data_IF_814554506390
#
_entry.id   IF_814554506390
#
_cell.length_a   1.000
_cell.length_b   1.000
_cell.length_c   1.000
_cell.angle_alpha   90.00
_cell.angle_beta   90.00
_cell.angle_gamma   90.00
#
_symmetry.space_group_name_H-M   'P 1'
#
loop_
_entity.id
_entity.type
_entity.pdbx_description
1 polymer ?
#
# COMPACT_ATOMS: atom_id res chain seq x y z
N UNK A 1 5.44 9.72 -9.22
CA UNK A 1 6.17 10.88 -10.03
C UNK A 1 5.46 12.08 -9.39
N UNK A 2 6.73 13.87 -9.37
CA UNK A 2 6.35 14.58 -9.01
C UNK A 2 6.47 15.64 -10.24
N UNK A 3 5.49 16.65 -9.98
CA UNK A 3 5.65 17.40 -10.80
C UNK A 3 6.63 19.03 -10.64
N UNK A 4 7.40 19.11 -11.68
CA UNK A 4 8.68 19.83 -11.36
C UNK A 4 8.11 21.02 -11.94
N UNK A 5 7.08 21.18 -12.87
CA UNK A 5 6.70 22.55 -13.49
C UNK A 5 5.06 22.43 -13.52
N UNK A 6 4.52 23.70 -13.24
CA UNK A 6 2.69 23.28 -13.59
C UNK A 6 2.61 22.83 -14.82
N UNK A 7 1.29 21.54 -15.22
CA UNK A 7 0.71 21.52 -16.15
C UNK A 7 -0.41 22.49 -16.24
N UNK A 8 -1.29 22.70 -15.44
CA UNK A 8 -2.36 23.52 -15.76
C UNK A 8 -2.60 23.99 -14.05
N UNK A 9 -4.18 25.22 -14.33
CA UNK A 9 -4.52 25.94 -13.41
C UNK A 9 -4.87 24.70 -11.73
N UNK A 10 -5.07 23.52 -12.01
CA UNK A 10 -5.19 22.45 -11.32
C UNK A 10 -4.05 21.93 -10.28
N UNK A 11 -3.05 21.80 -11.35
CA UNK A 11 -2.34 20.88 -10.77
C UNK A 11 -0.87 21.87 -10.51
N UNK A 12 -0.06 22.19 -9.60
CA UNK A 12 0.93 23.15 -9.16
C UNK A 12 2.31 22.47 -9.48
N UNK A 13 3.74 23.00 -9.30
CA UNK A 13 4.68 22.14 -9.48
C UNK A 13 4.66 22.37 -7.89
N UNK A 14 5.60 21.17 -7.79
CA UNK A 14 5.96 20.82 -6.34
C UNK A 14 6.68 21.47 -5.44
N UNK A 15 6.48 21.83 -4.22
CA UNK A 15 6.83 22.90 -3.39
C UNK A 15 7.44 22.02 -2.44
N UNK A 16 8.25 20.74 -2.06
CA UNK A 16 9.09 20.36 -1.51
C UNK A 16 8.75 20.20 0.11
N UNK A 17 7.44 19.91 0.48
CA UNK A 17 6.76 20.00 1.37
C UNK A 17 7.24 18.92 2.50
N UNK A 18 7.30 17.67 1.38
CA UNK A 18 7.62 16.50 2.42
C UNK A 18 6.36 15.75 3.01
N UNK A 19 5.34 16.40 2.35
CA UNK A 19 4.04 15.73 3.27
C UNK A 19 3.11 14.97 1.92
N UNK A 20 3.89 14.05 1.25
CA UNK A 20 2.97 13.43 -0.17
C UNK A 20 2.46 12.38 0.59
N UNK A 21 2.61 11.52 1.71
CA UNK A 21 1.99 10.81 2.13
C UNK A 21 0.30 10.98 2.67
N UNK A 22 0.19 12.17 2.73
CA UNK A 22 -0.79 12.78 3.35
C UNK A 22 -1.95 13.70 2.33
N UNK A 23 -1.76 13.91 1.24
CA UNK A 23 -2.60 14.63 0.45
C UNK A 23 -2.11 15.71 -0.29
N UNK A 24 -1.42 15.85 -1.35
CA UNK A 24 -0.78 16.83 -1.74
C UNK A 24 -1.53 18.15 -2.22
N UNK A 25 -1.40 19.27 -1.34
CA UNK A 25 -2.00 20.71 -1.37
C UNK A 25 -1.83 21.14 -2.87
N UNK A 26 -0.63 20.96 -3.89
CA UNK A 26 -0.97 21.69 -5.21
C UNK A 26 -0.90 20.19 -6.17
N UNK A 27 -1.19 19.21 -5.81
CA UNK A 27 -2.10 18.42 -6.62
C UNK A 27 -0.34 17.93 -7.64
N UNK A 28 0.73 18.13 -7.49
CA UNK A 28 2.27 17.73 -7.65
C UNK A 28 2.51 16.39 -7.88
N UNK A 29 1.87 15.70 -6.47
CA UNK A 29 2.02 14.19 -6.56
C UNK A 29 1.15 13.67 -7.46
N UNK A 30 1.07 12.30 -7.95
CA UNK A 30 -0.08 11.84 -8.81
C UNK A 30 -0.82 10.74 -7.36
N UNK A 31 -2.02 11.48 -7.15
CA UNK A 31 -3.03 10.13 -7.16
C UNK A 31 -4.18 9.75 -7.97
N UNK A 32 -5.12 8.95 -7.79
CA UNK A 32 -5.95 8.46 -9.17
C UNK A 32 -7.09 9.31 -8.14
N UNK A 33 -7.45 9.96 -6.65
CA UNK A 33 -8.21 10.34 -6.53
C UNK A 33 -8.65 12.03 -7.20
N UNK A 34 -6.92 12.56 -6.76
CA UNK A 34 -6.86 14.36 -6.87
C UNK A 34 -7.09 14.32 -8.60
N UNK A 35 -6.03 13.47 -9.50
CA UNK A 35 -5.48 13.16 -10.65
C UNK A 35 -6.72 12.66 -11.76
N UNK A 36 -7.17 11.73 -11.57
CA UNK A 36 -7.96 11.43 -12.56
C UNK A 36 -9.56 11.48 -12.13
N UNK A 37 -9.99 10.99 -10.57
CA UNK A 37 -11.17 10.84 -10.13
C UNK A 37 -12.19 12.15 -10.16
N UNK A 38 -11.17 13.44 -9.94
CA UNK A 38 -11.94 14.42 -9.79
C UNK A 38 -11.97 15.07 -11.42
N UNK A 39 -10.89 15.05 -12.23
CA UNK A 39 -11.21 15.73 -13.32
C UNK A 39 -12.69 15.13 -14.46
N UNK A 40 -12.69 13.52 -14.08
CA UNK A 40 -13.52 12.83 -14.42
C UNK A 40 -14.85 13.18 -14.04
N UNK A 41 -15.36 13.56 -12.73
CA UNK A 41 -16.33 14.21 -12.13
C UNK A 41 -16.81 15.59 -13.36
N UNK A 42 -16.05 16.06 -13.20
CA UNK A 42 -16.10 17.61 -13.99
C UNK A 42 -16.47 17.22 -14.88
N UNK A 43 -16.10 16.46 -15.69
CA UNK A 43 -17.01 15.94 -17.44
C UNK A 43 -18.43 16.08 -17.21
N UNK A 44 -19.12 15.59 -16.27
CA UNK A 44 -20.43 15.49 -15.79
C UNK A 44 -21.13 14.03 -16.72
N UNK A 45 -20.08 12.88 -16.54
CA UNK A 45 -20.20 11.93 -17.20
C UNK A 45 -20.09 10.98 -16.36
N UNK A 46 -19.58 11.47 -14.98
CA UNK A 46 -19.24 10.05 -13.67
C UNK A 46 -20.06 10.24 -12.59
N UNK A 47 -20.12 9.68 -12.35
CA UNK A 47 -21.21 9.87 -10.49
C UNK A 47 -20.21 8.84 -9.50
N UNK A 48 -19.72 9.31 -8.81
CA UNK A 48 -19.25 8.60 -7.56
C UNK A 48 -19.69 8.14 -6.82
N UNK A 49 -20.17 7.44 -6.19
CA UNK A 49 -21.07 7.06 -4.98
C UNK A 49 -19.50 6.25 -4.50
N UNK A 50 -19.89 7.07 -2.78
CA UNK A 50 -19.17 7.25 -1.94
C UNK A 50 -19.96 6.14 -0.01
N UNK A 51 -19.17 5.95 0.62
CA UNK A 51 -19.83 4.86 1.41
C UNK A 51 -20.52 3.81 0.56
N UNK A 52 -20.28 3.04 -0.24
CA UNK A 52 -20.82 1.74 -0.86
C UNK A 52 -20.03 0.92 -1.12
N UNK A 53 -20.58 -0.62 -0.30
CA UNK A 53 -19.90 -2.00 -0.39
C UNK A 53 -20.30 -2.41 -1.15
N UNK A 54 -19.59 -2.82 -2.25
CA UNK A 54 -19.81 -4.09 -3.08
C UNK A 54 -20.14 -5.35 -2.67
N UNK A 55 -21.04 -6.10 -2.99
CA UNK A 55 -21.92 -7.26 -2.52
C UNK A 55 -21.32 -8.45 -3.26
N UNK A 56 -22.29 -7.89 -4.41
CA UNK A 56 -21.86 -9.01 -5.57
C UNK A 56 -22.15 -8.06 -6.69
N UNK A 57 -21.55 -9.12 -7.48
CA UNK A 57 -21.83 -8.51 -9.52
C UNK A 57 -23.43 -9.52 -9.59
N UNK A 58 -24.26 -8.98 -9.59
CA UNK A 58 -25.19 -9.22 -10.37
C UNK A 58 -25.35 -9.99 -11.67
N UNK A 59 -26.12 -11.17 -12.04
CA UNK A 59 -25.67 -11.67 -13.67
C UNK A 59 -27.52 -11.97 -13.83
N UNK A 60 -28.09 -12.10 -15.18
CA UNK A 60 -28.93 -12.43 -15.81
C UNK A 60 -28.91 -13.87 -15.97
N UNK A 61 -29.93 -14.42 -16.83
CA UNK A 61 -30.28 -16.08 -16.48
C UNK A 61 -29.30 -16.64 -17.61
N UNK A 62 -28.81 -16.51 -18.26
CA UNK A 62 -27.71 -16.61 -19.45
C UNK A 62 -26.03 -16.57 -18.77
N UNK A 63 -25.84 -15.98 -17.41
CA UNK A 63 -24.94 -15.61 -16.66
C UNK A 63 -24.18 -14.26 -16.94
N UNK A 64 -24.42 -13.47 -17.55
CA UNK A 64 -23.96 -12.09 -18.05
C UNK A 64 -24.18 -11.19 -17.24
N UNK A 65 -23.39 -10.70 -16.62
CA UNK A 65 -23.14 -9.58 -15.54
C UNK A 65 -24.18 -8.39 -16.42
N UNK A 66 -25.05 -7.89 -15.52
CA UNK A 66 -25.78 -6.86 -15.43
C UNK A 66 -25.84 -5.76 -14.48
N UNK A 67 -25.10 -5.73 -13.33
CA UNK A 67 -24.68 -4.52 -12.69
C UNK A 67 -23.98 -5.04 -11.20
N UNK A 68 -24.08 -4.12 -10.43
CA UNK A 68 -23.77 -4.43 -8.91
C UNK A 68 -24.53 -4.07 -7.98
N UNK A 69 -24.83 -5.33 -7.02
CA UNK A 69 -25.36 -4.96 -5.74
C UNK A 69 -24.16 -4.38 -4.38
N UNK A 70 -25.13 -3.62 -3.48
CA UNK A 70 -24.08 -2.84 -2.39
C UNK A 70 -24.99 -2.29 -1.26
N UNK A 71 -24.40 -2.53 -0.36
CA UNK A 71 -24.66 -2.50 1.15
C UNK A 71 -24.27 -0.74 1.02
N UNK A 72 -25.21 0.32 1.24
CA UNK A 72 -25.03 1.78 1.67
C UNK A 72 -24.33 1.71 2.98
N UNK A 73 -23.22 2.32 3.60
CA UNK A 73 -22.54 2.30 5.00
C UNK A 73 -23.39 2.93 5.53
N UNK A 74 -24.30 4.07 5.51
CA UNK A 74 -24.59 5.06 6.34
C UNK A 74 -26.67 4.74 6.53
N UNK A 75 -26.72 3.91 5.69
CA UNK A 75 -28.19 3.23 6.13
C UNK A 75 -28.26 1.81 6.49
N UNK A 76 -27.40 0.66 5.94
CA UNK A 76 -26.97 -0.32 6.13
C UNK A 76 -28.30 -1.21 5.45
N UNK A 77 -28.61 -0.03 4.15
CA UNK A 77 -29.46 -0.87 3.08
C UNK A 77 -28.54 -1.57 1.92
N UNK A 78 -29.61 -2.50 1.44
CA UNK A 78 -29.33 -3.08 -0.09
C UNK A 78 -29.57 -2.17 -1.17
N UNK A 79 -28.62 -1.68 -1.94
CA UNK A 79 -29.17 -1.16 -3.59
C UNK A 79 -28.30 -1.74 -4.59
N UNK A 80 -28.91 -1.38 -5.63
CA UNK A 80 -28.52 -2.14 -7.26
C UNK A 80 -28.02 -0.89 -8.37
N UNK A 81 -27.15 -1.50 -8.95
CA UNK A 81 -27.51 -0.14 -10.42
C UNK A 81 -26.98 -1.08 -11.31
N UNK A 82 -27.65 -1.12 -12.19
CA UNK A 82 -27.33 -1.95 -13.50
C UNK A 82 -26.39 -1.32 -14.84
N UNK A 83 -25.77 -1.96 -14.77
CA UNK A 83 -24.76 -1.30 -15.96
C UNK A 83 -24.83 -2.39 -17.33
N UNK A 84 -24.37 -2.10 -18.34
CA UNK A 84 -23.66 -3.23 -19.74
C UNK A 84 -23.12 -3.20 -19.34
N UNK A 85 -21.61 -2.83 -18.82
CA UNK A 85 -20.24 -3.34 -18.49
C UNK A 85 -20.02 -2.86 -16.73
N UNK A 86 -19.52 -3.90 -16.03
CA UNK A 86 -18.98 -3.98 -14.42
C UNK A 86 -17.58 -4.21 -14.71
N UNK A 87 -17.02 -3.45 -14.29
CA UNK A 87 -15.27 -3.29 -13.81
C UNK A 87 -15.00 -3.45 -12.93
N UNK A 88 -14.06 -4.65 -12.27
CA UNK A 88 -13.91 -4.85 -10.55
C UNK A 88 -12.09 -4.59 -10.69
N UNK A 89 -12.34 -3.02 -9.78
CA UNK A 89 -11.04 -2.48 -9.36
C UNK A 89 -10.50 -2.61 -8.24
N UNK A 90 -11.60 -3.36 -7.40
CA UNK A 90 -11.15 -3.73 -6.03
C UNK A 90 -10.37 -4.03 -5.26
N UNK A 91 -8.75 -4.31 -5.77
CA UNK A 91 -7.65 -5.20 -5.18
C UNK A 91 -7.80 -6.61 -5.43
N UNK A 92 -6.62 -7.34 -5.53
CA UNK A 92 -6.52 -8.73 -6.06
C UNK A 92 -7.34 -9.57 -4.68
N UNK A 93 -7.54 -9.24 -3.15
CA UNK A 93 -7.90 -9.62 -2.64
C UNK A 93 -9.79 -9.73 -2.63
N UNK A 94 -9.56 -7.92 -2.50
CA UNK A 94 -11.58 -8.34 -2.48
C UNK A 94 -12.35 -8.50 -3.95
N UNK A 95 -11.23 -8.36 -5.59
CA UNK A 95 -11.90 -8.60 -6.39
C UNK A 95 -12.11 -10.15 -6.29
N UNK A 96 -11.24 -10.88 -5.50
CA UNK A 96 -11.54 -12.47 -5.21
C UNK A 96 -13.20 -12.71 -4.77
N UNK A 97 -13.24 -12.05 -3.18
CA UNK A 97 -14.05 -12.14 -2.51
C UNK A 97 -15.47 -11.60 -3.70
N UNK A 98 -15.42 -10.22 -3.81
CA UNK A 98 -16.34 -10.35 -5.03
C UNK A 98 -16.80 -10.86 -5.76
N UNK A 99 -16.07 -11.66 -6.45
CA UNK A 99 -16.52 -12.65 -7.82
C UNK A 99 -16.63 -14.40 -6.93
N UNK A 100 -16.41 -14.33 -5.98
CA UNK A 100 -16.53 -15.66 -4.67
C UNK A 100 -17.90 -15.55 -4.33
N UNK A 101 -18.22 -14.53 -4.09
CA UNK A 101 -19.38 -14.03 -3.10
C UNK A 101 -20.94 -14.04 -4.72
N UNK A 102 -20.46 -13.46 -5.57
CA UNK A 102 -21.14 -13.27 -6.96
C UNK A 102 -21.45 -14.87 -7.22
N UNK A 103 -22.36 -15.50 -6.95
CA UNK A 103 -23.29 -16.83 -7.33
C UNK A 103 -24.42 -16.83 -7.80
N UNK A 104 -24.40 -17.35 -8.47
CA UNK A 104 -25.96 -17.47 -9.29
C UNK A 104 -25.95 -19.37 -9.90
N UNK A 105 -27.15 -19.70 -10.47
CA UNK A 105 -27.82 -20.75 -10.95
C UNK A 105 -26.22 -21.40 -12.04
N UNK A 106 -25.98 -20.19 -12.92
CA UNK A 106 -25.03 -20.44 -14.36
C UNK A 106 -23.59 -20.17 -13.52
N UNK A 107 -23.33 -19.70 -11.86
CA UNK A 107 -21.98 -19.57 -11.26
C UNK A 107 -22.13 -19.97 -9.70
N UNK A 108 -22.42 -21.76 -10.08
CA UNK A 108 -22.32 -21.98 -8.41
C UNK A 108 -21.35 -21.54 -7.39
N UNK A 109 -20.05 -21.95 -7.64
CA UNK A 109 -18.80 -21.51 -6.75
C UNK A 109 -18.67 -20.17 -7.38
N UNK A 110 -18.77 -19.30 -7.85
CA UNK A 110 -18.58 -17.72 -8.05
C UNK A 110 -18.49 -17.33 -9.54
N UNK A 111 -18.53 -16.05 -9.93
CA UNK A 111 -18.46 -15.55 -10.93
C UNK A 111 -16.92 -15.42 -11.67
N UNK A 112 -16.79 -15.91 -12.39
CA UNK A 112 -15.49 -16.43 -13.74
C UNK A 112 -14.40 -17.03 -12.94
N UNK A 113 -15.59 -18.07 -12.13
CA UNK A 113 -14.66 -19.35 -11.53
C UNK A 113 -14.74 -20.67 -11.75
N UNK A 114 -15.31 -20.97 -13.40
CA UNK A 114 -15.50 -22.25 -14.00
C UNK A 114 -14.21 -23.30 -14.09
N UNK A 115 -13.59 -22.60 -13.91
CA UNK A 115 -11.96 -23.37 -13.66
C UNK A 115 -11.67 -23.81 -12.28
N UNK A 116 -12.50 -23.31 -11.10
CA UNK A 116 -12.11 -23.48 -9.54
C UNK A 116 -10.96 -22.73 -9.21
N UNK A 117 -10.21 -21.76 -9.98
CA UNK A 117 -8.63 -20.89 -10.03
C UNK A 117 -9.07 -19.68 -8.84
N UNK A 118 -9.96 -19.21 -9.03
CA UNK A 118 -10.43 -17.73 -8.39
C UNK A 118 -9.88 -17.90 -6.89
N UNK A 119 -9.16 -16.77 -6.71
CA UNK A 119 -8.70 -17.10 -5.01
C UNK A 119 -7.31 -17.93 -4.74
N UNK A 120 -6.90 -18.77 -6.07
CA UNK A 120 -5.90 -19.62 -5.69
C UNK A 120 -4.27 -18.62 -6.31
N UNK A 121 -3.37 -19.16 -6.56
CA UNK A 121 -2.15 -18.85 -6.65
C UNK A 121 -1.93 -16.99 -5.91
N UNK A 122 -2.46 -17.04 -4.64
CA UNK A 122 -1.91 -16.14 -4.20
C UNK A 122 -0.86 -15.57 -3.23
N UNK A 123 -0.34 -14.37 -3.71
CA UNK A 123 1.12 -14.22 -3.46
C UNK A 123 1.31 -13.33 -3.18
N UNK A 124 2.46 -12.57 -2.18
CA UNK A 124 2.97 -11.17 -1.86
C UNK A 124 3.76 -10.95 -2.44
N UNK A 125 5.06 -10.15 -2.25
CA UNK A 125 6.19 -9.26 -2.23
C UNK A 125 6.91 -10.24 -0.67
N UNK A 126 8.13 -11.11 -1.09
CA UNK A 126 8.71 -11.52 0.28
C UNK A 126 9.01 -10.31 0.64
N UNK A 127 9.83 -9.92 1.93
CA UNK A 127 10.17 -8.86 2.08
C UNK A 127 11.11 -9.37 3.48
N UNK A 128 12.49 -8.36 3.43
CA UNK A 128 12.61 -7.89 4.81
C UNK A 128 13.42 -6.18 4.82
N UNK A 129 13.03 -6.27 6.24
CA UNK A 129 13.31 -4.56 6.48
C UNK A 129 14.49 -4.40 7.31
N UNK A 130 15.41 -3.66 7.72
CA UNK A 130 15.89 -2.95 8.48
C UNK A 130 16.30 -1.05 8.51
N UNK A 131 16.11 -0.70 10.05
CA UNK A 131 16.04 0.74 10.13
C UNK A 131 17.29 0.87 11.03
N UNK A 132 17.36 2.31 10.63
CA UNK A 132 18.77 2.53 11.80
C UNK A 132 18.89 4.22 11.63
N UNK A 133 20.28 4.76 11.77
CA UNK A 133 20.59 6.09 12.25
C UNK A 133 21.87 6.11 11.41
N UNK A 134 21.88 7.32 10.56
CA UNK A 134 23.30 8.15 10.36
C UNK A 134 23.80 8.73 11.30
N UNK A 135 24.64 8.79 11.85
CA UNK A 135 25.41 9.41 13.21
C UNK A 135 26.22 10.98 11.90
N UNK A 136 26.60 10.53 11.20
CA UNK A 136 27.37 12.00 10.34
C UNK A 136 25.91 13.14 10.10
N UNK A 137 24.75 12.67 9.80
CA UNK A 137 23.58 13.54 9.69
C UNK A 137 23.03 14.22 11.35
N UNK A 138 23.47 13.88 12.54
CA UNK A 138 23.05 14.55 13.83
C UNK A 138 23.13 15.94 13.29
N UNK A 139 22.55 16.84 14.38
CA UNK A 139 22.16 17.77 14.44
C UNK A 139 22.41 18.79 13.02
N UNK A 140 22.15 18.39 12.10
CA UNK A 140 22.84 19.03 10.95
C UNK A 140 21.31 19.47 10.98
N UNK A 141 21.54 21.10 9.54
CA UNK A 141 20.67 22.34 9.67
C UNK A 141 19.63 21.72 8.59
N UNK A 142 18.34 21.74 8.97
CA UNK A 142 17.28 21.04 8.67
C UNK A 142 17.04 22.01 7.22
N UNK A 143 16.53 21.78 5.73
CA UNK A 143 16.33 22.02 4.72
C UNK A 143 15.46 21.21 4.11
N UNK A 144 14.83 21.41 3.11
CA UNK A 144 13.72 20.82 2.29
C UNK A 144 13.78 20.31 0.88
N UNK A 145 15.34 20.73 0.45
CA UNK A 145 15.65 20.50 -0.81
C UNK A 145 15.94 19.47 -1.61
N UNK A 146 16.52 18.13 -0.53
CA UNK A 146 16.61 17.25 -1.03
C UNK A 146 15.59 16.13 -0.92
N UNK A 147 14.53 16.03 -1.60
CA UNK A 147 13.24 15.44 -1.99
C UNK A 147 12.32 15.45 -1.22
N UNK A 148 11.23 15.22 -2.07
CA UNK A 148 9.58 14.53 -1.51
C UNK A 148 9.81 13.34 -0.68
N UNK A 149 8.98 13.36 0.18
CA UNK A 149 8.36 12.41 0.90
C UNK A 149 7.63 11.27 -0.43
N UNK A 150 8.07 9.91 0.57
CA UNK A 150 7.73 8.92 -0.59
C UNK A 150 8.26 8.43 -1.71
N UNK A 151 9.42 9.50 -1.65
CA UNK A 151 10.77 8.81 -2.96
C UNK A 151 11.02 8.02 -2.49
N UNK A 152 11.28 6.95 -3.17
CA UNK A 152 12.39 5.64 -3.18
C UNK A 152 13.70 5.79 -3.80
N UNK A 153 14.58 5.11 -3.09
CA UNK A 153 16.25 4.85 -4.56
C UNK A 153 16.12 3.82 -4.10
N UNK A 154 16.06 3.18 -5.18
CA UNK A 154 16.30 0.92 -4.98
C UNK A 154 17.54 0.74 -5.62
N UNK A 155 18.15 -0.53 -4.92
CA UNK A 155 19.45 -1.13 -5.95
C UNK A 155 18.45 -2.55 -6.77
N UNK A 156 18.75 -2.73 -7.49
CA UNK A 156 17.57 -3.91 -8.89
C UNK A 156 18.78 -5.38 -8.26
N UNK A 157 18.48 -6.18 -7.69
CA UNK A 157 19.14 -7.68 -7.69
C UNK A 157 18.20 -8.53 -8.93
N UNK A 158 18.01 -8.04 -9.39
CA UNK A 158 16.87 -9.13 -10.54
C UNK A 158 18.30 -9.31 -11.75
N UNK A 159 18.87 -8.10 -11.59
CA UNK A 159 19.76 -7.49 -13.12
C UNK A 159 21.09 -9.05 -12.85
N UNK A 160 21.55 -8.96 -11.77
CA UNK A 160 22.49 -10.71 -11.87
C UNK A 160 22.33 -11.47 -10.82
N UNK A 161 20.88 -12.24 -11.02
CA UNK A 161 20.16 -13.29 -10.21
C UNK A 161 20.45 -14.79 -10.32
N UNK A 162 21.68 -14.78 -11.45
CA UNK A 162 21.98 -16.04 -11.94
C UNK A 162 22.96 -16.80 -10.76
N UNK A 163 24.02 -15.94 -9.91
CA UNK A 163 24.42 -16.79 -8.54
C UNK A 163 23.87 -16.97 -7.74
N UNK A 164 22.61 -16.34 -7.27
CA UNK A 164 21.43 -16.66 -6.31
C UNK A 164 21.24 -18.04 -6.23
N UNK A 165 21.32 -19.16 -4.55
CA UNK A 165 20.23 -20.35 -4.66
C UNK A 165 19.20 -20.48 -4.28
N UNK A 166 18.76 -19.02 -5.12
CA UNK A 166 17.23 -19.42 -5.20
C UNK A 166 16.68 -18.43 -6.20
N UNK A 167 15.41 -18.91 -7.29
CA UNK A 167 14.47 -18.08 -8.22
C UNK A 167 14.50 -16.50 -8.10
N UNK A 168 14.29 -16.10 -8.94
CA UNK A 168 13.56 -14.32 -8.97
C UNK A 168 14.77 -13.77 -8.48
N UNK A 169 14.20 -12.17 -8.42
CA UNK A 169 14.96 -11.40 -8.26
C UNK A 169 14.00 -10.77 -7.37
N UNK A 170 14.80 -9.62 -6.36
CA UNK A 170 14.23 -8.38 -5.56
C UNK A 170 15.39 -6.98 -5.72
N UNK A 171 14.51 -5.87 -5.50
CA UNK A 171 15.23 -5.08 -4.80
C UNK A 171 15.11 -4.71 -3.69
N UNK A 172 16.33 -3.61 -3.08
CA UNK A 172 15.84 -2.83 -1.75
C UNK A 172 15.86 -1.71 -2.45
N UNK A 173 14.82 -1.19 -1.51
CA UNK A 173 14.63 0.53 -1.52
C UNK A 173 15.11 0.95 -0.14
N UNK A 174 15.32 2.25 -0.72
CA UNK A 174 16.01 2.64 0.69
C UNK A 174 15.20 4.19 0.99
N UNK A 175 14.36 4.56 1.90
CA UNK A 175 13.83 5.71 2.21
C UNK A 175 14.72 6.68 3.85
N UNK A 176 14.24 7.94 4.08
CA UNK A 176 14.77 8.46 4.92
C UNK A 176 14.58 9.76 4.58
N UNK A 177 15.49 10.76 5.05
CA UNK A 177 15.89 12.22 5.51
C UNK A 177 14.19 12.71 6.09
N UNK A 178 13.44 13.95 5.39
CA UNK A 178 13.31 15.28 6.05
C UNK A 178 11.62 14.66 6.20
N UNK A 179 10.96 13.65 6.60
CA UNK A 179 9.58 13.91 6.65
C UNK A 179 9.20 14.57 8.00
N UNK A 180 8.21 15.20 7.78
CA UNK A 180 7.46 16.48 8.80
C UNK A 180 7.31 15.71 9.88
N UNK A 181 7.68 15.66 11.26
CA UNK A 181 7.26 15.44 12.33
C UNK A 181 5.67 15.44 12.53
N UNK A 182 5.19 14.98 12.21
CA UNK A 182 3.80 14.48 12.14
C UNK A 182 2.69 13.57 12.47
N UNK A 183 1.94 12.86 11.86
CA UNK A 183 1.84 11.71 12.59
C UNK A 183 2.69 10.32 12.63
N UNK A 184 3.76 10.38 11.81
CA UNK A 184 4.93 9.45 12.40
C UNK A 184 5.47 9.86 13.70
N UNK A 185 5.57 11.31 14.12
CA UNK A 185 6.23 11.43 15.04
C UNK A 185 6.10 10.66 16.34
N UNK A 186 7.49 10.19 16.46
CA UNK A 186 7.66 8.98 18.07
C UNK A 186 7.74 7.89 17.55
N UNK A 187 7.44 7.35 16.11
CA UNK A 187 7.48 5.92 15.62
C UNK A 187 8.93 5.44 15.48
N UNK A 188 9.55 6.45 14.88
CA UNK A 188 11.15 6.54 14.72
C UNK A 188 12.07 7.39 15.57
N UNK A 189 11.55 7.13 17.20
CA UNK A 189 11.60 7.73 18.63
C UNK A 189 12.45 6.47 19.27
N UNK A 190 11.10 5.64 19.15
CA UNK A 190 10.49 4.43 19.66
C UNK A 190 12.73 4.02 19.82
N UNK A 191 12.95 3.20 18.80
CA UNK A 191 14.52 2.98 18.67
C UNK A 191 15.57 3.88 19.16
N UNK A 192 15.48 5.64 19.81
CA UNK A 192 16.62 6.44 19.70
C UNK A 192 16.73 6.73 21.69
N UNK A 193 15.94 5.74 21.77
CA UNK A 193 16.25 5.60 23.54
C UNK A 193 18.02 5.07 23.70
N UNK A 194 18.23 6.22 24.88
CA UNK A 194 19.78 5.20 25.05
C UNK A 194 21.03 6.32 24.75
N UNK A 195 21.73 6.05 25.08
CA UNK A 195 23.51 6.44 24.83
C UNK A 195 24.03 6.94 23.68
N UNK A 196 24.32 7.87 22.72
CA UNK A 196 24.67 7.98 21.43
C UNK A 196 25.90 8.80 21.44
N UNK A 197 27.31 7.96 21.03
CA UNK A 197 28.35 9.15 20.72
C UNK A 197 28.21 9.86 19.32
N UNK A 198 28.63 10.96 19.74
CA UNK A 198 28.20 12.12 18.69
C UNK A 198 29.54 13.07 19.00
N UNK A 199 30.38 13.11 17.58
CA UNK A 199 31.57 14.04 17.74
C UNK A 199 32.55 13.86 19.28
N UNK A 200 32.26 12.61 19.73
CA UNK A 200 33.64 12.20 20.60
C UNK A 200 32.71 13.13 22.37
N UNK A 201 31.17 13.16 22.08
CA UNK A 201 30.33 13.31 23.08
C UNK A 201 29.37 12.42 23.21
N UNK A 202 29.18 11.90 24.56
CA UNK A 202 27.57 11.24 25.14
C UNK A 202 26.66 12.38 24.71
N UNK A 203 25.74 11.69 23.46
CA UNK A 203 24.39 12.40 24.00
C UNK A 203 23.65 11.12 24.34
N UNK A 204 22.32 11.70 25.57
CA UNK A 204 21.10 10.69 26.33
C UNK A 204 19.85 10.86 25.26
N UNK A 205 19.40 10.18 24.86
CA UNK A 205 18.16 10.49 24.60
C UNK A 205 17.16 9.36 24.93
N UNK A 206 15.68 10.08 25.07
CA UNK A 206 14.82 9.15 25.22
C UNK A 206 13.81 9.93 26.37
N UNK A 207 14.10 11.09 26.49
CA UNK A 207 12.98 11.90 27.36
C UNK A 207 12.02 12.38 27.14
N UNK A 208 11.47 13.28 27.72
CA UNK A 208 9.98 13.73 27.31
C UNK A 208 10.03 15.56 27.08
N UNK A 209 8.75 16.05 27.28
CA UNK A 209 8.70 17.50 27.48
C UNK A 209 9.51 17.89 26.29
N UNK A 210 10.27 18.95 27.13
CA UNK A 210 11.30 19.91 25.99
C UNK A 210 13.33 19.28 25.87
N UNK A 211 13.57 17.88 26.52
CA UNK A 211 14.34 17.09 26.24
C UNK A 211 13.77 16.31 24.54
N UNK A 212 12.19 15.77 25.07
CA UNK A 212 12.10 15.03 24.09
C UNK A 212 11.90 16.01 22.01
N UNK A 213 11.67 17.46 22.24
CA UNK A 213 12.34 18.39 21.41
C UNK A 213 13.11 18.63 20.37
N UNK A 214 14.13 18.44 21.82
CA UNK A 214 15.41 18.49 21.50
C UNK A 214 16.17 17.63 20.75
N UNK A 215 16.15 16.27 21.15
CA UNK A 215 15.95 15.07 20.76
C UNK A 215 15.44 14.65 19.50
N UNK A 216 14.14 15.10 18.62
CA UNK A 216 13.54 15.20 17.45
C UNK A 216 14.18 16.33 16.72
N UNK A 217 14.58 17.36 17.29
CA UNK A 217 15.19 18.19 16.11
C UNK A 217 16.87 17.95 16.37
N UNK A 218 17.42 17.04 16.94
CA UNK A 218 18.97 16.16 16.82
C UNK A 218 19.27 15.23 16.14
N UNK A 219 18.09 14.43 16.17
CA UNK A 219 17.90 13.15 15.28
C UNK A 219 17.11 12.98 13.82
N UNK A 220 16.26 14.09 13.43
CA UNK A 220 15.27 14.84 12.20
C UNK A 220 16.12 14.72 11.05
N UNK A 221 15.77 13.55 10.06
CA UNK A 221 16.51 13.44 9.42
C UNK A 221 18.00 12.78 8.54
N UNK A 222 18.24 12.25 9.93
CA UNK A 222 19.24 11.06 10.14
C UNK A 222 18.40 9.79 10.05
N UNK A 223 17.48 8.90 10.13
CA UNK A 223 16.66 8.23 10.03
C UNK A 223 16.64 7.73 8.53
N UNK A 224 17.11 5.97 8.43
CA UNK A 224 17.18 5.97 6.98
C UNK A 224 16.51 4.18 7.43
N UNK A 225 15.46 3.92 6.26
CA UNK A 225 14.67 2.91 6.31
C UNK A 225 15.43 1.76 5.07
N UNK A 226 15.36 0.66 5.27
CA UNK A 226 15.74 -0.53 3.97
C UNK A 226 14.35 -1.03 3.91
N UNK A 227 14.22 -2.01 3.29
CA UNK A 227 13.44 -2.97 2.38
C UNK A 227 13.52 -3.68 1.45
N UNK A 228 13.32 -4.95 1.34
CA UNK A 228 13.73 -5.83 0.44
C UNK A 228 12.16 -6.00 0.09
N UNK A 229 11.85 -5.83 -1.27
CA UNK A 229 11.05 -6.23 -2.11
C UNK A 229 11.12 -7.57 -3.01
N UNK A 230 11.09 -8.29 -3.17
CA UNK A 230 11.12 -9.55 -3.90
C UNK A 230 9.64 -10.42 -4.46
N UNK A 231 10.27 -11.05 -5.62
CA UNK A 231 9.21 -11.72 -6.21
C UNK A 231 8.87 -13.32 -5.08
N UNK A 232 7.53 -13.33 -4.78
CA UNK A 232 7.28 -15.04 -4.23
C UNK A 232 7.12 -15.89 -5.49
N UNK A 233 7.14 -17.25 -5.56
CA UNK A 233 6.44 -17.90 -6.46
C UNK A 233 5.01 -18.38 -6.00
N UNK A 234 4.09 -18.31 -7.16
CA UNK A 234 3.07 -18.36 -7.22
C UNK A 234 2.48 -19.95 -7.19
N UNK A 235 2.28 -20.29 -6.27
CA UNK A 235 1.73 -22.16 -5.92
C UNK A 235 0.32 -21.84 -5.80
N UNK A 236 -0.48 -22.97 -6.42
CA UNK A 236 -1.79 -23.23 -6.21
C UNK A 236 -2.40 -23.47 -4.44
N UNK A 237 -1.68 -23.88 -3.37
CA UNK A 237 -1.94 -24.31 -2.32
C UNK A 237 -2.49 -23.00 -1.75
N UNK A 238 -2.04 -22.37 -2.02
CA UNK A 238 -1.79 -20.44 -1.57
C UNK A 238 -3.10 -19.95 -1.84
N UNK A 239 -3.63 -19.43 -1.39
CA UNK A 239 -4.83 -19.52 -2.13
C UNK A 239 -5.95 -18.29 -0.99
N UNK A 240 -6.59 -17.44 -0.99
CA UNK A 240 -7.89 -17.06 -0.30
C UNK A 240 -8.99 -17.62 -1.00
N UNK A 241 -9.97 -17.65 0.17
CA UNK A 241 -11.45 -18.83 -0.09
C UNK A 241 -12.70 -17.95 0.54
N UNK A 242 -14.13 -18.44 0.11
CA UNK A 242 -15.34 -17.03 1.60
C UNK A 242 -15.30 -18.60 2.59
N UNK A 243 -14.63 -17.66 3.64
CA UNK A 243 -15.51 -18.09 5.03
C UNK A 243 -16.66 -18.27 4.99
N UNK A 244 -17.53 -19.61 4.98
CA UNK A 244 -18.93 -19.79 5.38
C UNK A 244 -19.35 -19.51 6.52
N UNK A 245 -18.72 -19.20 7.34
CA UNK A 245 -19.21 -18.94 8.84
C UNK A 245 -18.95 -17.61 9.76
N UNK A 246 -18.38 -16.66 8.63
CA UNK A 246 -17.58 -15.34 8.77
C UNK A 246 -18.31 -14.60 8.05
N UNK A 247 -19.04 -13.06 8.86
CA UNK A 247 -19.40 -12.38 8.00
C UNK A 247 -18.75 -10.85 8.55
N UNK A 248 -18.69 -10.19 7.49
CA UNK A 248 -18.37 -8.40 7.90
C UNK A 248 -19.66 -8.10 8.39
N UNK A 249 -19.18 -6.53 8.89
CA UNK A 249 -20.76 -6.24 9.79
C UNK A 249 -21.49 -5.89 8.71
N UNK A 250 -21.80 -5.64 7.34
CA UNK A 250 -22.24 -5.64 6.51
C UNK A 250 -23.38 -6.94 6.03
N UNK A 251 -23.01 -8.51 6.59
CA UNK A 251 -23.79 -9.60 6.29
C UNK A 251 -23.16 -9.84 5.62
N UNK A 252 -21.73 -9.26 4.32
CA UNK A 252 -20.90 -10.27 3.54
C UNK A 252 -19.60 -11.12 4.05
N UNK A 253 -19.78 -12.45 3.34
CA UNK A 253 -18.96 -12.97 3.94
C UNK A 253 -17.28 -12.86 3.27
N UNK A 254 -16.98 -12.90 4.75
CA UNK A 254 -15.22 -12.57 4.37
C UNK A 254 -14.06 -13.81 3.68
N UNK A 255 -12.68 -12.99 3.12
CA UNK A 255 -11.97 -14.16 3.21
C UNK A 255 -11.28 -14.77 4.36
N UNK A 256 -11.05 -16.46 4.01
CA UNK A 256 -9.73 -17.07 4.89
C UNK A 256 -8.70 -17.02 3.99
N UNK A 257 -7.55 -17.20 4.61
CA UNK A 257 -6.19 -16.86 3.67
C UNK A 257 -5.36 -18.19 4.45
N UNK A 258 -5.19 -19.40 3.43
CA UNK A 258 -4.42 -19.65 3.57
C UNK A 258 -3.00 -19.95 2.69
N UNK A 259 -1.84 -19.39 2.98
CA UNK A 259 -0.92 -18.78 2.32
C UNK A 259 0.51 -18.78 3.67
N UNK A 260 1.68 -19.45 2.87
CA UNK A 260 2.63 -20.27 3.35
C UNK A 260 3.99 -19.93 2.58
N UNK A 261 4.75 -19.31 2.90
CA UNK A 261 6.31 -18.81 2.07
C UNK A 261 6.65 -20.24 2.34
N UNK A 262 7.64 -20.56 0.61
CA UNK A 262 8.34 -21.85 0.87
C UNK A 262 9.54 -21.27 1.21
N UNK A 263 10.66 -22.29 0.68
CA UNK A 263 11.97 -22.43 1.41
C UNK A 263 12.94 -21.00 0.66
N UNK A 264 11.89 -21.08 -0.63
CA UNK A 264 12.90 -19.67 -1.46
C UNK A 264 12.26 -18.83 -1.15
N UNK A 265 11.63 -18.25 -0.77
CA UNK A 265 10.87 -16.68 -0.25
C UNK A 265 11.90 -16.46 1.38
N UNK A 266 11.90 -17.64 2.00
CA UNK A 266 12.70 -17.42 3.40
C UNK A 266 14.78 -17.26 2.88
N UNK A 267 14.84 -17.49 1.54
CA UNK A 267 16.38 -17.76 1.70
C UNK A 267 16.25 -16.28 0.86
N UNK A 268 15.44 -15.95 0.06
CA UNK A 268 15.95 -14.73 -0.67
C UNK A 268 15.66 -13.67 0.74
N UNK A 269 14.49 -13.83 1.70
CA UNK A 269 14.32 -12.34 2.91
C UNK A 269 15.54 -12.54 3.58
N UNK A 270 16.00 -13.73 3.76
CA UNK A 270 17.57 -14.31 4.66
C UNK A 270 19.14 -13.01 4.02
N UNK A 271 18.93 -12.98 2.55
CA UNK A 271 19.96 -12.87 1.75
C UNK A 271 19.13 -11.68 1.50
N UNK A 272 18.46 -10.95 1.45
CA UNK A 272 17.70 -9.37 1.50
C UNK A 272 18.73 -8.57 3.35
N UNK A 273 18.85 -9.39 3.98
CA UNK A 273 19.37 -8.88 5.36
C UNK A 273 21.12 -8.87 5.39
#
# INVERSE_FOLDING_TARGET
SILTKKINDERGACVYCGQCNRSCKVYGDFSSSSVLVRPAILTGNVDLITGAMAREVMTDNEGKATGVSYVNKFDNQEYQINAKVVILGASTCETARLLLNSKSTKHPNGLANSSGVVGHYLHDSTGAAMGGVIPALFGRKRYNEDGVGGMHVYTPWWLDNKKLDFPRGYHIEYWGGMSQPGYGFGMGMQGMNGKFQVNGKTKEAGGYGESLKEDVRFFYGANVGMGGRGEAVPRFENKCSIDPDVVDKYGIPVLNFDCKNSEYEIKQAKHMK
#
